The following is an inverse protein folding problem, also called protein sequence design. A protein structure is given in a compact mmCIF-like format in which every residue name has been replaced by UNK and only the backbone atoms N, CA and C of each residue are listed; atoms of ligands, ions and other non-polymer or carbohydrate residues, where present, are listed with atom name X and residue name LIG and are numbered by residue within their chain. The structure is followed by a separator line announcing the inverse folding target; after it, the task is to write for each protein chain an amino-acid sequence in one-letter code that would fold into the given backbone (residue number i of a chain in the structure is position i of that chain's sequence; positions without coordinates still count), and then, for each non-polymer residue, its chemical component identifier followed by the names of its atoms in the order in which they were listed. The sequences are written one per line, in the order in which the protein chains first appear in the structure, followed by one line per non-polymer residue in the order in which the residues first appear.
data_IF_556044412075
#
_entry.id   IF_556044412075
#
_cell.length_a   1.000
_cell.length_b   1.000
_cell.length_c   1.000
_cell.angle_alpha   90.00
_cell.angle_beta   90.00
_cell.angle_gamma   90.00
#
_symmetry.space_group_name_H-M   'P 1'
#
loop_
_entity.id
_entity.type
_entity.pdbx_description
1 polymer ?
#
# COMPACT_ATOMS: atom_id res chain seq x y z
N UNK A 1 1.35 -45.67 -13.61
CA UNK A 1 2.92 -45.29 -13.23
C UNK A 1 3.03 -43.63 -13.98
N UNK A 2 2.53 -42.66 -13.43
CA UNK A 2 3.60 -41.41 -13.48
C UNK A 2 3.77 -40.61 -12.33
N UNK A 3 4.60 -40.83 -11.67
CA UNK A 3 4.68 -40.59 -9.95
C UNK A 3 5.52 -39.48 -9.69
N UNK A 4 5.37 -38.21 -10.15
CA UNK A 4 6.07 -36.98 -9.92
C UNK A 4 5.42 -35.85 -10.06
N UNK A 5 4.15 -35.87 -9.43
CA UNK A 5 3.14 -35.01 -9.27
C UNK A 5 3.51 -34.20 -8.46
N UNK A 6 3.79 -32.96 -8.39
CA UNK A 6 4.35 -32.19 -6.97
C UNK A 6 3.48 -31.23 -7.92
N UNK A 7 2.44 -31.21 -7.04
CA UNK A 7 0.87 -30.28 -7.28
C UNK A 7 1.06 -29.20 -6.34
N UNK A 8 1.48 -28.42 -6.45
CA UNK A 8 1.41 -26.89 -5.53
C UNK A 8 -0.41 -27.33 -4.65
N UNK A 9 -0.31 -27.49 -3.12
CA UNK A 9 -1.50 -27.23 -2.62
C UNK A 9 -2.36 -26.14 -2.68
N UNK A 10 -3.39 -26.27 -3.51
CA UNK A 10 -4.50 -25.27 -3.70
C UNK A 10 -5.44 -24.70 -2.10
N UNK A 11 -4.82 -23.15 -2.17
CA UNK A 11 -5.53 -22.48 -0.80
C UNK A 11 -6.66 -22.97 -0.59
N UNK A 12 -6.96 -23.64 0.70
CA UNK A 12 -8.27 -23.79 1.04
C UNK A 12 -9.29 -22.44 1.29
N UNK A 13 -10.87 -22.51 1.23
CA UNK A 13 -11.42 -21.49 1.38
C UNK A 13 -11.35 -20.67 2.76
N UNK A 14 -11.04 -20.87 3.67
CA UNK A 14 -10.20 -20.03 4.21
C UNK A 14 -9.20 -19.32 4.03
N UNK A 15 -7.78 -19.47 3.76
CA UNK A 15 -6.82 -19.02 3.24
C UNK A 15 -6.95 -18.01 2.49
N UNK A 16 -8.15 -18.27 1.52
CA UNK A 16 -8.27 -17.24 -0.10
C UNK A 16 -8.92 -16.12 1.16
N UNK A 17 -10.35 -16.14 1.55
CA UNK A 17 -10.93 -15.62 2.76
C UNK A 17 -10.19 -14.65 3.65
N UNK A 18 -9.08 -15.13 4.20
CA UNK A 18 -8.02 -14.38 4.82
C UNK A 18 -7.06 -13.47 4.17
N UNK A 19 -6.94 -13.86 2.90
CA UNK A 19 -5.91 -13.10 1.91
C UNK A 19 -6.64 -11.87 1.48
N UNK A 20 -7.83 -12.19 1.20
CA UNK A 20 -8.91 -10.79 0.75
C UNK A 20 -9.33 -9.67 1.69
N UNK A 21 -9.32 -10.45 3.18
CA UNK A 21 -9.59 -9.08 4.02
C UNK A 21 -9.11 -8.93 4.56
N UNK A 22 -7.32 -9.35 4.22
CA UNK A 22 -5.96 -8.62 4.72
C UNK A 22 -5.28 -7.74 3.54
N UNK A 23 -6.35 -7.73 1.83
CA UNK A 23 -6.00 -7.02 1.09
C UNK A 23 -6.98 -5.43 1.26
N UNK A 24 -8.48 -5.96 1.56
CA UNK A 24 -9.41 -4.57 2.17
C UNK A 24 -9.11 -3.92 3.59
N UNK A 25 -8.22 -4.41 4.20
CA UNK A 25 -7.50 -3.92 5.54
C UNK A 25 -6.78 -2.60 4.91
N UNK A 26 -5.88 -3.23 3.93
CA UNK A 26 -4.56 -2.66 3.94
C UNK A 26 -5.55 -1.24 2.54
N UNK A 27 -6.31 -1.47 2.06
CA UNK A 27 -7.08 -0.14 1.07
C UNK A 27 -7.71 0.31 1.61
N UNK A 28 -8.05 0.04 2.70
CA UNK A 28 -8.78 0.85 4.34
C UNK A 28 -8.37 1.42 5.12
N UNK A 29 -6.98 1.40 5.22
CA UNK A 29 -6.46 2.19 5.63
C UNK A 29 -5.41 3.30 4.74
N UNK A 30 -5.06 3.11 3.35
CA UNK A 30 -4.42 3.59 2.48
C UNK A 30 -5.79 4.99 2.30
N UNK A 31 -6.61 4.16 2.44
CA UNK A 31 -7.67 5.50 1.71
C UNK A 31 -8.25 6.50 3.20
N UNK A 32 -8.14 5.91 4.51
CA UNK A 32 -8.13 6.99 5.41
C UNK A 32 -6.67 7.63 5.58
N UNK A 33 -5.49 6.89 5.32
CA UNK A 33 -4.79 8.29 5.38
C UNK A 33 -4.17 9.27 3.74
N UNK A 34 -5.10 8.44 2.80
CA UNK A 34 -5.27 9.79 1.64
C UNK A 34 -6.03 11.08 1.92
N UNK A 35 -7.24 10.59 2.57
CA UNK A 35 -8.13 11.62 3.28
C UNK A 35 -8.07 12.67 4.29
N UNK A 36 -7.07 11.66 4.96
CA UNK A 36 -6.73 12.90 6.49
C UNK A 36 -5.44 13.72 5.81
N UNK A 37 -4.65 13.61 4.92
CA UNK A 37 -3.46 13.82 4.44
C UNK A 37 -4.28 14.66 3.32
N UNK A 38 -4.98 14.65 2.63
CA UNK A 38 -5.43 15.68 1.82
C UNK A 38 -6.35 16.53 2.27
N UNK A 39 -7.06 16.03 3.29
CA UNK A 39 -8.02 17.41 3.62
C UNK A 39 -7.25 18.17 4.75
N UNK A 40 -5.99 17.70 5.06
CA UNK A 40 -5.34 18.61 5.96
C UNK A 40 -4.62 19.63 4.76
N UNK A 41 -4.03 19.20 3.72
CA UNK A 41 -3.15 20.62 2.88
C UNK A 41 -4.39 21.17 1.65
N UNK A 42 -5.32 20.30 1.78
CA UNK A 42 -6.11 21.40 0.98
C UNK A 42 -7.60 21.92 1.20
N UNK A 43 -8.19 21.23 2.41
CA UNK A 43 -8.82 22.37 2.90
C UNK A 43 -8.97 22.68 4.28
N UNK A 44 -8.43 24.29 4.43
CA UNK A 44 -8.36 25.41 5.70
C UNK A 44 -9.21 25.34 6.61
N UNK A 45 -8.79 25.48 8.19
CA UNK A 45 -9.95 25.20 8.53
C UNK A 45 -10.53 26.34 9.30
N UNK A 46 -10.15 27.50 8.48
CA UNK A 46 -11.54 28.87 8.20
C UNK A 46 -12.69 28.62 7.24
N UNK A 47 -13.69 28.15 7.93
CA UNK A 47 -14.52 27.65 6.72
C UNK A 47 -15.62 28.65 6.36
N UNK A 48 -15.44 29.46 5.21
CA UNK A 48 -16.55 30.21 5.02
C UNK A 48 -18.02 30.03 4.42
N UNK A 49 -17.67 28.75 3.60
CA UNK A 49 -18.87 27.90 2.88
C UNK A 49 -18.82 26.66 2.98
N UNK A 50 -19.65 25.90 2.87
CA UNK A 50 -19.96 24.07 3.48
C UNK A 50 -19.58 23.62 2.01
N UNK A 51 -19.69 24.65 0.52
CA UNK A 51 -19.29 23.35 -0.41
C UNK A 51 -17.47 23.88 -0.33
N UNK A 52 -17.25 22.31 -1.59
CA UNK A 52 -15.21 22.57 -2.23
C UNK A 52 -15.34 23.64 -3.60
N UNK A 53 -14.45 24.77 -2.49
CA UNK A 53 -14.73 26.19 -3.76
C UNK A 53 -13.69 25.12 -4.75
N UNK A 54 -13.35 25.95 -5.96
CA UNK A 54 -13.05 25.37 -7.23
C UNK A 54 -11.33 25.13 -6.88
N UNK A 55 -10.63 25.79 -5.97
CA UNK A 55 -8.94 25.78 -5.85
C UNK A 55 -9.10 24.45 -4.87
N UNK A 56 -9.67 24.36 -3.86
CA UNK A 56 -9.72 23.01 -3.06
C UNK A 56 -10.02 21.91 -3.83
N UNK A 57 -11.08 21.96 -4.48
CA UNK A 57 -11.32 20.66 -5.22
C UNK A 57 -10.26 20.40 -6.57
N UNK A 58 -9.11 21.00 -6.80
CA UNK A 58 -8.01 21.06 -8.03
C UNK A 58 -7.38 20.73 -7.25
N UNK A 59 -7.27 21.22 -5.92
CA UNK A 59 -5.85 21.04 -4.95
C UNK A 59 -6.02 19.70 -4.65
N UNK A 60 -7.23 18.77 -4.33
CA UNK A 60 -7.46 17.66 -3.95
C UNK A 60 -7.21 16.38 -4.78
N UNK A 61 -7.43 16.76 -5.91
CA UNK A 61 -7.12 15.91 -7.45
C UNK A 61 -5.26 16.28 -7.04
N UNK A 62 -5.23 17.04 -7.21
CA UNK A 62 -3.29 16.89 -7.09
C UNK A 62 -2.53 16.60 -6.38
N UNK A 63 -3.60 16.18 -4.82
CA UNK A 63 -3.40 16.27 -3.60
C UNK A 63 -3.10 14.02 -3.90
N UNK A 64 -4.35 13.70 -4.53
CA UNK A 64 -4.24 12.40 -4.62
C UNK A 64 -3.71 11.74 -5.55
N UNK A 65 -3.04 12.19 -6.82
CA UNK A 65 -2.50 11.81 -7.55
C UNK A 65 -0.71 12.07 -6.93
N UNK A 66 -0.57 13.07 -6.54
CA UNK A 66 1.09 13.41 -5.87
C UNK A 66 0.83 11.94 -4.62
N UNK A 67 -0.15 11.96 -3.65
CA UNK A 67 -0.14 10.80 -2.93
C UNK A 67 0.18 9.62 -2.91
N UNK A 68 -0.48 8.91 -4.10
CA UNK A 68 -0.14 8.06 -4.66
C UNK A 68 1.27 7.49 -5.23
N UNK A 69 1.71 8.88 -6.21
CA UNK A 69 3.22 8.51 -6.75
C UNK A 69 4.07 8.49 -5.69
N UNK A 70 3.76 9.54 -4.67
CA UNK A 70 4.79 9.05 -3.11
C UNK A 70 4.33 8.05 -2.53
N UNK A 71 3.54 7.06 -2.87
CA UNK A 71 3.16 5.81 -1.82
C UNK A 71 3.77 4.95 -2.93
N UNK A 72 3.51 4.42 -4.36
CA UNK A 72 4.41 4.20 -5.43
C UNK A 72 6.23 4.08 -4.75
N UNK A 73 6.59 5.32 -4.65
CA UNK A 73 8.14 5.53 -4.24
C UNK A 73 8.52 5.32 -3.21
N UNK A 74 8.02 5.47 -1.98
CA UNK A 74 8.10 4.30 -0.75
C UNK A 74 7.98 3.02 -1.31
N UNK A 75 7.51 2.56 -1.91
CA UNK A 75 7.23 1.01 -2.09
C UNK A 75 8.33 0.54 -2.79
N UNK A 76 8.97 1.29 -3.83
CA UNK A 76 10.44 1.12 -4.69
C UNK A 76 10.89 0.72 -3.63
N UNK A 77 11.37 2.25 -2.84
CA UNK A 77 12.52 2.72 -1.63
C UNK A 77 12.34 1.36 -0.76
N UNK A 78 11.31 0.84 -0.08
CA UNK A 78 11.35 -0.30 0.34
C UNK A 78 12.20 -1.38 0.18
N UNK A 79 11.49 -1.92 -1.60
CA UNK A 79 11.99 -3.40 -2.05
C UNK A 79 13.52 -2.93 -1.99
N UNK A 80 13.90 -2.23 -2.34
CA UNK A 80 15.36 -1.66 -2.88
C UNK A 80 16.21 -2.07 -1.00
N UNK A 81 15.73 -1.39 0.09
CA UNK A 81 16.48 -1.64 1.41
C UNK A 81 16.23 -3.02 1.35
N UNK A 82 14.93 -3.76 1.32
CA UNK A 82 14.91 -5.14 1.58
C UNK A 82 15.70 -6.40 0.66
N UNK A 83 16.06 -5.82 -0.49
CA UNK A 83 17.05 -6.29 -1.18
C UNK A 83 18.65 -5.98 -0.59
N UNK A 84 18.77 -5.33 0.10
CA UNK A 84 20.22 -4.79 0.37
C UNK A 84 20.01 -5.57 1.87
N UNK A 85 18.97 -5.40 2.79
CA UNK A 85 19.09 -5.91 4.03
C UNK A 85 19.26 -7.70 3.83
N UNK A 86 18.52 -7.93 3.01
CA UNK A 86 18.57 -9.62 2.52
C UNK A 86 20.00 -9.97 2.07
N UNK A 87 20.57 -9.25 1.43
CA UNK A 87 21.97 -9.53 0.57
C UNK A 87 23.14 -9.41 1.48
N UNK A 88 22.95 -9.49 2.96
CA UNK A 88 23.78 -9.37 4.21
C UNK A 88 23.66 -10.89 4.77
N UNK A 89 23.02 -11.84 4.69
CA UNK A 89 22.88 -13.40 5.24
C UNK A 89 24.28 -14.03 4.94
N UNK A 90 25.22 -14.25 6.17
CA UNK A 90 26.52 -14.78 6.08
C UNK A 90 26.20 -16.21 5.25
N UNK A 91 26.88 -16.06 3.89
CA UNK A 91 26.82 -17.88 3.79
C UNK A 91 28.77 -18.05 4.32
N UNK A 92 28.54 -19.57 4.94
CA UNK A 92 29.57 -20.58 5.61
C UNK A 92 29.54 -20.18 6.75
N UNK A 93 28.73 -21.33 7.41
CA UNK A 93 29.50 -22.73 6.77
C UNK A 93 29.95 -23.48 8.20
N UNK A 94 30.46 -24.67 8.70
CA UNK A 94 30.85 -26.00 9.53
C UNK A 94 30.36 -25.44 10.94
N UNK A 95 29.49 -25.93 11.50
CA UNK A 95 29.08 -26.33 12.69
C UNK A 95 27.60 -27.43 12.76
#
# INVERSE_FOLDING_TARGET
MSFLGIGRPQPTSEQKIAAVEGEMRMMADTYNRLQKTCQKKCVPTDYREGELNKGESVCLDRCTAKFLDTSMKISEIMQQQGQAMGAGGPQGGLF
#
